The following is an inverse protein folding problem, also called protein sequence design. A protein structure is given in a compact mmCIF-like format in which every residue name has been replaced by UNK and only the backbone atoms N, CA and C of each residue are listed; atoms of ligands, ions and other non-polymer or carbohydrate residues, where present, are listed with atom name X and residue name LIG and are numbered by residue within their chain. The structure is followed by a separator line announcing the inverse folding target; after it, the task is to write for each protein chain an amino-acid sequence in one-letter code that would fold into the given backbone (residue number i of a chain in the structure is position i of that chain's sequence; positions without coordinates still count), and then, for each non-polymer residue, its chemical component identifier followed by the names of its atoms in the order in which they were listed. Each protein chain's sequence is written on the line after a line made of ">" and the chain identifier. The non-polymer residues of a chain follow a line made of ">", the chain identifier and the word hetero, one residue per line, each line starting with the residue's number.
data_IF_372393794937
#
_entry.id   IF_372393794937
#
_cell.length_a   1.000
_cell.length_b   1.000
_cell.length_c   1.000
_cell.angle_alpha   90.00
_cell.angle_beta   90.00
_cell.angle_gamma   90.00
#
_symmetry.space_group_name_H-M   'P 1'
#
loop_
_entity.id
_entity.type
_entity.pdbx_description
1 polymer ?
#
# COMPACT_ATOMS: atom_id res chain seq x y z
N UNK A 1 -17.65 10.96 -2.27
CA UNK A 1 -16.02 11.15 -2.50
C UNK A 1 -16.09 9.81 -4.15
N UNK A 2 -16.98 8.96 -3.36
CA UNK A 2 -17.01 7.75 -4.64
C UNK A 2 -18.19 7.41 -5.36
N UNK A 3 -19.03 8.49 -5.74
CA UNK A 3 -19.71 8.55 -6.62
C UNK A 3 -19.72 8.05 -7.56
N UNK A 4 -20.88 6.97 -8.61
CA UNK A 4 -21.02 6.36 -9.52
C UNK A 4 -19.21 5.43 -9.82
N UNK A 5 -18.67 5.03 -8.82
CA UNK A 5 -17.79 4.05 -8.83
C UNK A 5 -17.86 2.54 -7.70
N UNK A 6 -17.89 1.53 -8.36
CA UNK A 6 -18.00 0.36 -7.42
C UNK A 6 -16.53 -0.70 -6.25
N UNK A 7 -17.09 -0.88 -5.60
CA UNK A 7 -16.19 -1.88 -4.90
C UNK A 7 -16.84 -2.96 -4.15
N UNK A 8 -15.28 -4.47 -4.29
CA UNK A 8 -15.74 -5.19 -3.66
C UNK A 8 -14.48 -5.26 -2.43
N UNK A 9 -15.15 -5.42 -1.37
CA UNK A 9 -14.92 -5.67 -0.03
C UNK A 9 -14.25 -6.95 0.82
N UNK A 10 -13.42 -7.51 0.78
CA UNK A 10 -13.04 -8.83 1.44
C UNK A 10 -13.56 -8.76 2.99
N UNK A 11 -13.63 -10.17 3.30
CA UNK A 11 -14.28 -10.56 5.01
C UNK A 11 -13.48 -9.93 5.77
N UNK A 12 -12.47 -9.74 5.52
CA UNK A 12 -11.17 -9.29 6.33
C UNK A 12 -11.82 -7.34 6.46
N UNK A 13 -12.54 -7.20 5.85
CA UNK A 13 -12.93 -5.29 5.92
C UNK A 13 -13.89 -5.48 6.72
N UNK A 14 -14.07 -4.50 8.06
CA UNK A 14 -15.02 -4.31 9.23
C UNK A 14 -16.14 -3.72 8.27
N UNK A 15 -16.98 -4.12 8.60
CA UNK A 15 -18.58 -3.04 8.54
C UNK A 15 -18.08 -1.21 8.30
N UNK A 16 -17.44 -1.06 9.37
CA UNK A 16 -17.21 0.62 9.30
C UNK A 16 -16.44 0.94 8.21
N UNK A 17 -15.85 0.37 7.54
CA UNK A 17 -15.13 0.95 6.67
C UNK A 17 -16.15 0.96 5.13
N UNK A 18 -17.01 -0.30 5.15
CA UNK A 18 -17.39 -0.60 4.15
C UNK A 18 -18.50 1.07 4.27
N UNK A 19 -18.97 0.63 5.16
CA UNK A 19 -19.88 2.04 5.60
C UNK A 19 -19.44 3.45 4.48
N UNK A 20 -18.14 3.70 5.30
CA UNK A 20 -17.70 5.12 4.63
C UNK A 20 -17.61 5.07 3.08
N UNK A 21 -17.38 3.96 2.13
CA UNK A 21 -17.87 3.85 1.01
C UNK A 21 -19.43 4.22 0.31
N UNK A 22 -20.08 3.67 1.11
CA UNK A 22 -21.69 3.66 0.92
C UNK A 22 -21.93 5.19 1.41
N UNK A 23 -21.86 5.82 2.47
CA UNK A 23 -22.01 7.42 2.80
C UNK A 23 -21.33 8.25 1.66
N UNK A 24 -20.28 7.78 1.08
CA UNK A 24 -19.88 8.90 0.40
C UNK A 24 -20.35 8.33 -1.58
N UNK A 25 -21.01 7.51 -1.63
CA UNK A 25 -21.79 7.10 -3.29
C UNK A 25 -21.49 6.17 -3.62
N UNK A 26 -20.68 5.38 -2.77
CA UNK A 26 -20.16 4.50 -3.79
C UNK A 26 -20.94 2.97 -3.57
N UNK A 27 -20.90 2.26 -4.58
CA UNK A 27 -21.82 0.96 -4.52
C UNK A 27 -20.74 -0.57 -4.20
N UNK A 28 -21.50 -1.66 -3.82
CA UNK A 28 -20.36 -2.68 -3.46
C UNK A 28 -21.44 -3.64 -4.56
N UNK A 29 -20.24 -4.35 -5.46
CA UNK A 29 -20.80 -5.54 -6.64
C UNK A 29 -19.56 -6.70 -5.82
N UNK A 30 -19.91 -7.83 -6.71
CA UNK A 30 -18.78 -8.47 -6.70
C UNK A 30 -17.45 -7.92 -7.06
N UNK A 31 -16.36 -9.07 -7.34
CA UNK A 31 -15.03 -9.03 -6.86
C UNK A 31 -14.73 -8.54 -8.91
N UNK A 32 -15.39 -9.29 -9.40
CA UNK A 32 -14.86 -9.86 -10.79
C UNK A 32 -16.08 -8.20 -11.98
N UNK A 33 -16.46 -7.40 -10.98
CA UNK A 33 -17.35 -6.17 -11.91
C UNK A 33 -16.82 -5.09 -10.62
N UNK A 34 -16.23 -5.05 -9.87
CA UNK A 34 -15.73 -3.81 -8.91
C UNK A 34 -15.09 -2.98 -9.74
N UNK A 35 -14.75 -1.71 -9.59
CA UNK A 35 -13.61 -0.75 -10.33
C UNK A 35 -12.53 -0.68 -9.00
N UNK A 36 -12.87 -1.32 -7.66
CA UNK A 36 -11.92 -1.09 -6.60
C UNK A 36 -12.02 -2.47 -5.81
N UNK A 37 -10.86 -2.78 -4.99
CA UNK A 37 -10.88 -4.28 -4.46
C UNK A 37 -10.11 -3.85 -3.15
N UNK A 38 -10.88 -3.94 -1.98
CA UNK A 38 -10.28 -3.56 -0.91
C UNK A 38 -9.95 -4.92 0.30
N UNK A 39 -8.71 -5.15 0.58
CA UNK A 39 -8.49 -6.19 1.55
C UNK A 39 -7.63 -5.37 2.78
N UNK A 40 -7.89 -6.13 4.21
CA UNK A 40 -6.94 -5.76 5.51
C UNK A 40 -6.05 -7.19 5.22
N UNK A 41 -6.28 -7.86 4.72
CA UNK A 41 -5.66 -9.02 5.23
C UNK A 41 -4.96 -9.99 4.00
N UNK A 42 -4.16 -10.03 3.43
CA UNK A 42 -3.73 -10.71 2.37
C UNK A 42 -3.72 -12.01 2.65
N UNK A 43 -3.90 -12.51 3.93
CA UNK A 43 -4.11 -13.98 4.52
C UNK A 43 -5.54 -14.52 4.12
N UNK A 44 -6.19 -13.16 4.10
CA UNK A 44 -7.91 -13.65 4.30
C UNK A 44 -7.95 -14.60 2.84
N UNK A 45 -9.04 -15.72 3.06
CA UNK A 45 -9.03 -16.41 1.93
C UNK A 45 -9.96 -15.99 0.61
N UNK A 46 -10.51 -15.44 0.71
CA UNK A 46 -11.33 -14.26 0.02
C UNK A 46 -10.46 -13.28 -0.98
N UNK A 47 -9.23 -13.07 -0.18
CA UNK A 47 -8.10 -11.97 -0.87
C UNK A 47 -7.50 -13.42 -1.52
N UNK A 48 -6.70 -14.29 -1.22
CA UNK A 48 -6.33 -15.04 -1.67
C UNK A 48 -6.32 -15.74 -3.17
N UNK A 49 -7.74 -16.10 -3.08
CA UNK A 49 -8.79 -16.45 -4.15
C UNK A 49 -8.29 -15.37 -5.05
N UNK A 50 -8.43 -14.09 -5.00
CA UNK A 50 -8.17 -12.91 -5.70
C UNK A 50 -6.71 -13.43 -6.25
N UNK A 51 -5.53 -13.14 -5.46
CA UNK A 51 -4.09 -13.58 -5.55
C UNK A 51 -4.02 -14.75 -6.18
N UNK A 52 -4.66 -15.56 -6.13
CA UNK A 52 -4.48 -17.22 -7.23
C UNK A 52 -5.12 -17.08 -8.59
N UNK A 53 -5.95 -15.85 -8.46
CA UNK A 53 -6.84 -15.72 -9.70
C UNK A 53 -6.17 -15.36 -11.02
N UNK A 54 -6.28 -15.61 -12.15
CA UNK A 54 -5.41 -15.19 -13.32
C UNK A 54 -6.14 -14.07 -13.99
N UNK A 55 -6.47 -13.24 -13.06
CA UNK A 55 -6.76 -11.53 -13.55
C UNK A 55 -6.11 -10.88 -12.93
N UNK A 56 -5.38 -11.00 -11.23
CA UNK A 56 -4.47 -10.95 -11.01
C UNK A 56 -2.72 -11.50 -11.25
N UNK A 57 -2.86 -12.74 -11.58
CA UNK A 57 -1.05 -13.02 -12.30
C UNK A 57 -1.17 -12.18 -13.76
N UNK A 58 -2.25 -12.09 -14.46
CA UNK A 58 -2.28 -10.97 -15.71
C UNK A 58 -1.89 -9.50 -15.59
N UNK A 59 -1.96 -9.16 -14.34
CA UNK A 59 -2.04 -7.73 -13.80
C UNK A 59 -2.87 -6.35 -14.34
N UNK A 60 -4.58 -7.41 -14.29
CA UNK A 60 -5.61 -6.81 -14.30
C UNK A 60 -6.22 -6.40 -12.98
N UNK A 61 -6.08 -7.01 -12.51
CA UNK A 61 -6.60 -6.60 -10.88
C UNK A 61 -5.58 -6.28 -9.89
N UNK A 62 -5.78 -4.89 -9.22
CA UNK A 62 -4.82 -4.98 -7.81
C UNK A 62 -5.36 -4.30 -6.61
N UNK A 63 -5.61 -5.05 -5.74
CA UNK A 63 -5.79 -5.10 -4.24
C UNK A 63 -5.33 -4.17 -4.00
N UNK A 64 -6.12 -3.13 -2.52
CA UNK A 64 -6.06 -2.33 -2.40
C UNK A 64 -6.19 -2.72 -0.57
N UNK A 65 -5.24 -2.01 0.52
CA UNK A 65 -5.34 -1.86 1.86
C UNK A 65 -6.78 -1.12 1.95
N UNK A 66 -7.56 -1.07 3.03
CA UNK A 66 -8.63 -0.36 3.62
C UNK A 66 -8.86 0.49 4.12
N UNK A 67 -7.24 0.65 4.69
CA UNK A 67 -6.87 1.97 5.33
C UNK A 67 -7.16 2.85 5.03
N UNK A 68 -6.65 3.50 3.43
CA UNK A 68 -7.27 4.05 2.57
C UNK A 68 -8.54 4.75 2.59
N UNK A 69 -9.54 4.32 2.67
CA UNK A 69 -11.27 4.91 3.11
C UNK A 69 -11.08 5.36 4.29
N UNK A 70 -10.31 5.41 4.94
CA UNK A 70 -10.14 5.97 6.69
C UNK A 70 -9.43 7.04 6.98
N UNK A 71 -8.52 7.05 5.65
CA UNK A 71 -7.68 8.53 5.68
C UNK A 71 -7.90 8.95 4.43
N UNK A 72 -9.00 8.98 3.70
CA UNK A 72 -9.69 9.76 2.59
C UNK A 72 -11.31 10.49 3.83
N UNK A 73 -11.51 10.13 4.26
CA UNK A 73 -12.36 10.55 5.11
C UNK A 73 -11.94 11.46 6.02
N UNK A 74 -10.89 10.93 6.34
CA UNK A 74 -9.96 11.78 7.69
C UNK A 74 -9.33 13.20 6.88
N UNK A 75 -9.46 12.88 5.74
CA UNK A 75 -8.93 14.46 4.80
C UNK A 75 -10.19 14.79 3.89
N UNK A 76 -10.97 14.01 3.86
CA UNK A 76 -12.59 14.57 3.34
C UNK A 76 -11.79 14.88 1.93
N UNK A 77 -11.30 14.23 1.33
CA UNK A 77 -10.95 14.13 -0.29
C UNK A 77 -10.14 12.93 -0.54
N UNK A 78 -10.71 12.18 -1.87
CA UNK A 78 -9.86 11.09 -2.14
C UNK A 78 -8.99 11.64 -3.46
N UNK A 79 -8.61 13.22 -3.53
CA UNK A 79 -7.97 13.76 -4.64
C UNK A 79 -5.91 13.93 -4.03
N UNK A 80 -6.28 14.08 -2.60
CA UNK A 80 -5.09 13.92 -1.53
C UNK A 80 -4.38 13.00 -1.25
N UNK A 81 -4.78 12.16 -1.59
CA UNK A 81 -4.64 10.72 -0.96
C UNK A 81 -4.34 9.64 -2.18
N UNK A 82 -2.83 9.33 -2.47
CA UNK A 82 -2.28 8.83 -3.63
C UNK A 82 -2.71 6.71 -3.07
N UNK A 83 -3.62 6.35 -3.82
CA UNK A 83 -4.29 5.07 -3.95
C UNK A 83 -3.04 3.99 -4.06
N UNK A 84 -2.33 4.13 -4.72
CA UNK A 84 -1.14 3.91 -5.12
C UNK A 84 0.00 3.50 -3.75
N UNK A 85 -0.15 4.15 -2.72
CA UNK A 85 0.86 3.64 -1.51
C UNK A 85 -0.39 2.58 -0.52
N UNK A 86 -1.01 2.21 -1.25
CA UNK A 86 -2.24 1.43 -0.47
C UNK A 86 -2.44 0.56 -0.86
N UNK A 87 -1.75 -0.14 -2.16
CA UNK A 87 -1.77 -1.42 -2.48
C UNK A 87 -1.10 -2.52 -1.91
N UNK A 88 -2.04 -3.52 -1.87
CA UNK A 88 -1.73 -4.63 -0.46
C UNK A 88 -1.49 -5.85 -1.44
N UNK A 89 0.07 -6.27 -1.69
CA UNK A 89 0.58 -7.03 -2.46
C UNK A 89 0.44 -8.66 -1.64
N UNK A 90 0.28 -10.09 -2.12
CA UNK A 90 0.74 -10.76 -1.92
C UNK A 90 1.82 -11.17 -0.24
N UNK A 91 1.67 -11.87 0.52
CA UNK A 91 2.18 -11.80 2.07
C UNK A 91 3.97 -12.23 1.71
N UNK A 92 4.16 -13.32 0.88
CA UNK A 92 5.19 -13.12 0.51
C UNK A 92 6.55 -12.25 0.12
N UNK A 93 5.16 -11.30 -1.21
CA UNK A 93 5.93 -10.00 -1.42
C UNK A 93 6.52 -9.10 -0.39
N UNK A 94 5.21 -9.23 0.41
CA UNK A 94 5.35 -8.07 1.55
C UNK A 94 6.51 -8.27 2.34
N UNK A 95 6.74 -9.54 2.43
CA UNK A 95 8.16 -9.54 3.27
C UNK A 95 9.34 -9.32 2.56
N UNK A 96 9.22 -9.33 1.00
CA UNK A 96 10.32 -9.26 0.16
C UNK A 96 10.83 -7.79 0.22
N UNK A 97 9.44 -6.97 0.30
CA UNK A 97 9.36 -5.32 0.39
C UNK A 97 9.91 -4.75 1.23
N UNK A 98 9.14 -5.66 2.90
CA UNK A 98 9.51 -4.78 4.21
C UNK A 98 11.06 -5.50 4.51
N UNK A 99 11.74 -6.10 3.34
CA UNK A 99 13.45 -6.19 3.75
C UNK A 99 14.10 -5.65 3.12
N UNK A 100 13.74 -4.85 2.20
CA UNK A 100 14.01 -4.16 0.99
C UNK A 100 13.66 -2.58 1.11
N UNK A 101 12.65 -2.06 1.10
CA UNK A 101 12.49 -0.83 1.67
C UNK A 101 12.05 -0.32 3.13
N UNK A 102 11.20 -1.29 3.56
CA UNK A 102 10.89 -1.14 5.01
C UNK A 102 9.01 -1.21 5.06
N UNK A 103 8.70 -1.07 6.02
CA UNK A 103 7.39 -1.18 6.46
C UNK A 103 6.34 -0.93 5.64
N UNK A 104 4.90 -0.91 5.57
CA UNK A 104 4.46 -0.69 4.78
C UNK A 104 3.12 0.73 4.79
N UNK A 105 3.42 1.60 4.74
CA UNK A 105 1.95 2.55 5.90
C UNK A 105 0.92 2.31 6.55
N UNK A 106 0.52 1.42 6.06
CA UNK A 106 -0.84 0.91 6.40
C UNK A 106 -0.79 -0.22 7.96
N UNK A 107 0.76 -0.51 8.10
CA UNK A 107 1.15 -0.94 9.25
C UNK A 107 1.59 -0.13 10.29
N UNK A 108 0.77 0.21 11.06
CA UNK A 108 0.69 1.03 12.21
C UNK A 108 1.58 0.24 13.26
N UNK A 109 2.13 0.64 13.99
CA UNK A 109 2.60 -0.27 15.48
C UNK A 109 1.18 0.25 16.47
N UNK A 110 0.46 -0.66 16.23
CA UNK A 110 -0.29 -0.81 17.54
C UNK A 110 -0.46 -1.72 18.54
N UNK A 111 1.37 -1.57 19.38
CA UNK A 111 1.43 -1.67 20.42
C UNK A 111 1.50 -0.88 21.91
N UNK A 112 0.41 -1.02 23.02
CA UNK A 112 0.80 0.30 23.91
C UNK A 112 2.04 0.82 23.88
N UNK A 113 2.40 1.99 22.79
CA UNK A 113 3.62 2.55 23.51
C UNK A 113 3.01 3.78 24.81
N UNK A 114 3.61 3.25 26.22
CA UNK A 114 3.63 4.61 27.10
C UNK A 114 5.01 5.04 26.50
N UNK A 115 4.41 6.71 25.92
CA UNK A 115 5.15 8.04 26.41
C UNK A 115 6.60 7.40 25.62
N UNK A 116 6.83 9.14 24.42
CA UNK A 116 7.03 10.34 24.65
C UNK A 116 6.27 11.22 23.72
N UNK A 117 5.93 11.78 23.93
CA UNK A 117 5.79 13.29 23.56
C UNK A 117 6.69 13.99 22.78
N UNK A 118 7.08 13.74 21.41
CA UNK A 118 8.06 14.51 21.32
C UNK A 118 7.29 16.24 20.91
N UNK A 119 7.10 16.98 22.27
CA UNK A 119 6.15 18.02 22.12
C UNK A 119 7.58 19.40 21.42
N UNK A 120 6.97 20.13 20.94
CA UNK A 120 7.24 21.40 20.56
C UNK A 120 6.81 22.41 21.76
N UNK A 121 7.10 22.12 23.16
CA UNK A 121 6.49 23.13 23.80
C UNK A 121 8.04 24.38 23.42
N UNK A 122 7.02 25.24 23.39
CA UNK A 122 7.68 26.56 23.59
C UNK A 122 8.03 26.61 25.44
N UNK A 123 9.18 27.23 25.47
CA UNK A 123 9.56 27.53 26.57
C UNK A 123 9.72 29.50 26.45
N UNK A 124 8.47 29.56 27.04
CA UNK A 124 8.67 31.51 27.25
C UNK A 124 9.80 31.69 28.51
N UNK A 125 10.78 32.63 28.69
CA UNK A 125 11.06 33.87 29.41
C UNK A 125 11.89 34.73 29.12
N UNK A 126 10.66 36.22 28.96
CA UNK A 126 11.57 37.74 29.89
C UNK A 126 12.42 37.76 28.35
N UNK A 127 11.46 39.36 28.00
CA UNK A 127 12.03 40.55 28.66
C UNK A 127 11.08 41.96 27.99
N UNK A 128 10.50 42.78 28.69
CA UNK A 128 10.12 43.95 29.12
C UNK A 128 9.52 44.85 27.20
N UNK A 129 8.72 45.64 27.64
CA UNK A 129 8.25 46.82 26.67
C UNK A 129 8.04 47.10 25.67
N UNK A 130 6.35 47.95 25.66
CA UNK A 130 6.30 48.85 24.66
C UNK A 130 5.84 48.97 23.19
N UNK A 131 4.47 48.98 23.18
CA UNK A 131 3.81 50.15 22.19
C UNK A 131 3.74 49.90 20.89
N UNK A 132 2.68 49.67 20.67
CA UNK A 132 1.22 50.16 19.80
C UNK A 132 1.71 50.03 18.16
N UNK A 133 0.72 49.46 17.25
CA UNK A 133 0.07 49.94 16.19
C UNK A 133 -0.12 49.13 14.95
N UNK A 134 -1.54 48.64 14.90
CA UNK A 134 -1.75 47.91 13.55
C UNK A 134 -1.48 48.54 12.46
N UNK A 135 -2.06 48.34 10.87
CA UNK A 135 -2.08 47.33 9.92
C UNK A 135 -1.71 47.72 8.69
N UNK A 136 -1.28 46.45 7.47
CA UNK A 136 -1.90 46.83 6.60
C UNK A 136 -0.80 46.02 5.42
N UNK A 137 -1.38 45.66 4.50
CA UNK A 137 -1.43 44.43 3.06
C UNK A 137 -0.72 45.44 2.50
N UNK A 138 0.06 44.63 1.32
CA UNK A 138 0.57 44.58 0.12
C UNK A 138 1.66 43.32 -0.44
N UNK A 139 0.71 42.85 -1.48
CA UNK A 139 1.26 41.91 -2.59
C UNK A 139 2.14 42.47 -3.11
N UNK A 140 2.68 41.61 -3.63
CA UNK A 140 3.95 41.35 -5.18
C UNK A 140 5.15 40.59 -5.13
N UNK A 141 4.55 39.35 -6.11
CA UNK A 141 6.06 38.45 -7.01
C UNK A 141 6.97 38.35 -6.90
N UNK A 142 7.80 37.38 -6.98
CA UNK A 142 8.74 36.86 -7.90
C UNK A 142 9.79 35.96 -7.25
N UNK A 143 10.46 34.71 -7.69
CA UNK A 143 11.54 34.03 -8.03
C UNK A 143 12.39 34.13 -6.52
N UNK A 144 12.79 32.61 -6.64
CA UNK A 144 13.76 32.04 -5.94
C UNK A 144 13.91 30.38 -5.81
N UNK A 145 14.09 29.93 -7.46
CA UNK A 145 14.32 28.03 -7.47
C UNK A 145 15.80 27.83 -6.63
N UNK A 146 15.64 26.64 -6.24
CA UNK A 146 16.52 25.94 -6.38
C UNK A 146 17.21 26.12 -4.50
N UNK A 147 16.87 24.88 -3.75
CA UNK A 147 17.56 23.97 -2.78
C UNK A 147 17.50 22.38 -3.43
N UNK A 148 17.63 21.92 -4.60
CA UNK A 148 17.26 20.69 -4.81
C UNK A 148 19.13 19.76 -4.95
N UNK A 149 19.98 20.39 -4.38
CA UNK A 149 21.31 19.88 -4.17
C UNK A 149 21.64 18.78 -3.19
N UNK A 150 20.59 18.06 -2.91
CA UNK A 150 20.77 17.10 -1.83
C UNK A 150 20.87 15.93 -2.39
N UNK A 151 19.96 15.64 -3.33
CA UNK A 151 19.78 14.01 -4.21
C UNK A 151 21.15 13.69 -4.88
N UNK A 152 22.26 14.18 -5.42
CA UNK A 152 23.41 13.94 -6.19
C UNK A 152 24.35 13.28 -5.40
N UNK A 153 24.31 13.83 -4.16
CA UNK A 153 25.61 12.53 -3.23
C UNK A 153 25.37 11.40 -2.67
N UNK A 154 23.90 11.06 -2.85
CA UNK A 154 24.13 9.52 -1.98
C UNK A 154 24.06 8.08 -2.65
N UNK A 155 24.55 8.62 -4.04
CA UNK A 155 24.67 7.51 -4.92
C UNK A 155 26.22 7.13 -5.38
N UNK A 156 27.04 7.69 -4.59
CA UNK A 156 28.68 7.30 -4.43
C UNK A 156 28.84 6.01 -3.33
N UNK A 157 28.04 5.46 -2.58
CA UNK A 157 28.50 4.40 -1.14
C UNK A 157 27.21 3.39 -0.94
N UNK A 158 26.92 3.27 -1.69
CA UNK A 158 25.19 1.89 -1.72
C UNK A 158 26.22 0.48 -1.40
N UNK A 159 27.58 0.13 -1.77
CA UNK A 159 28.08 -1.00 -1.66
C UNK A 159 27.53 -2.08 -2.35
N UNK A 160 26.51 -2.05 -3.47
CA UNK A 160 26.08 -2.67 -4.21
C UNK A 160 27.14 -3.05 -5.57
N UNK A 161 27.07 -4.40 -5.71
CA UNK A 161 28.04 -4.76 -7.04
C UNK A 161 27.48 -4.29 -8.36
N UNK A 162 28.27 -4.12 -9.25
CA UNK A 162 27.77 -3.77 -9.90
C UNK A 162 27.21 -4.97 -11.21
N UNK A 163 26.26 -5.24 -12.09
CA UNK A 163 25.52 -5.73 -12.70
C UNK A 163 26.68 -6.49 -13.59
N UNK A 164 27.59 -6.08 -13.63
CA UNK A 164 28.63 -6.82 -14.29
C UNK A 164 29.33 -8.14 -13.20
N UNK A 165 29.16 -7.64 -11.82
CA UNK A 165 29.63 -8.33 -10.92
C UNK A 165 28.76 -9.48 -10.73
N UNK A 166 27.81 -9.66 -10.85
CA UNK A 166 26.44 -10.42 -10.52
C UNK A 166 26.91 -11.65 -10.71
N UNK A 167 26.77 -12.33 -9.62
CA UNK A 167 27.10 -14.21 -10.21
C UNK A 167 25.74 -14.92 -10.73
N UNK A 168 26.65 -15.30 -12.42
CA UNK A 168 25.61 -15.78 -13.13
C UNK A 168 24.86 -17.03 -12.72
N UNK A 169 23.72 -17.07 -12.37
CA UNK A 169 22.67 -18.02 -11.94
C UNK A 169 23.33 -19.20 -12.65
N UNK A 170 23.44 -20.49 -12.26
CA UNK A 170 24.57 -21.44 -13.10
C UNK A 170 23.11 -23.06 -13.17
N UNK A 171 22.44 -22.89 -12.15
CA UNK A 171 20.90 -23.74 -12.15
C UNK A 171 20.57 -23.78 -13.65
N UNK A 172 19.47 -24.83 -13.74
CA UNK A 172 18.80 -24.79 -14.59
C UNK A 172 17.55 -23.86 -14.00
N UNK A 173 16.94 -23.09 -15.05
CA UNK A 173 15.52 -22.15 -14.82
C UNK A 173 14.37 -23.54 -14.97
N UNK A 174 13.73 -24.06 -13.96
CA UNK A 174 12.40 -24.34 -13.86
C UNK A 174 11.72 -23.56 -14.14
N UNK A 175 10.97 -23.59 -14.62
CA UNK A 175 9.40 -22.65 -15.45
C UNK A 175 8.07 -23.57 -14.10
N UNK A 176 7.87 -22.99 -12.95
CA UNK A 176 7.13 -23.50 -12.61
C UNK A 176 5.54 -23.59 -13.58
N UNK A 177 5.57 -24.69 -13.80
CA UNK A 177 4.07 -25.03 -14.45
C UNK A 177 3.28 -25.79 -13.51
N UNK A 178 1.74 -25.26 -13.27
CA UNK A 178 1.19 -26.16 -13.04
C UNK A 178 0.60 -27.46 -13.48
N UNK A 179 1.05 -28.78 -13.24
CA UNK A 179 1.01 -29.57 -14.18
C UNK A 179 -0.59 -30.19 -14.36
N UNK A 180 -1.31 -30.01 -14.95
CA UNK A 180 -2.51 -30.37 -15.62
C UNK A 180 -2.67 -31.73 -15.83
N UNK A 181 -2.90 -32.72 -15.22
CA UNK A 181 -2.85 -33.77 -15.62
C UNK A 181 -4.33 -34.32 -15.78
N UNK A 182 -4.64 -34.88 -16.93
CA UNK A 182 -5.73 -35.26 -17.52
C UNK A 182 -5.98 -36.81 -16.37
N UNK A 183 -6.92 -37.14 -15.38
CA UNK A 183 -7.59 -38.39 -14.88
C UNK A 183 -7.44 -39.68 -16.15
N UNK A 184 -6.81 -40.59 -15.90
CA UNK A 184 -6.83 -41.60 -16.58
C UNK A 184 -8.34 -42.03 -16.54
N UNK A 185 -8.89 -41.73 -15.23
CA UNK A 185 -10.29 -42.78 -15.10
C UNK A 185 -11.21 -41.58 -15.80
N UNK A 186 -11.65 -40.75 -15.43
CA UNK A 186 -12.68 -39.34 -15.73
C UNK A 186 -12.76 -38.86 -16.66
N UNK A 187 -11.08 -38.61 -17.55
CA UNK A 187 -10.74 -38.49 -18.42
C UNK A 187 -10.47 -35.88 -18.08
N UNK A 188 -11.18 -35.82 -16.73
CA UNK A 188 -11.18 -34.19 -16.51
C UNK A 188 -9.73 -34.14 -16.31
N UNK A 189 -9.67 -32.75 -16.41
CA UNK A 189 -8.22 -31.68 -16.44
C UNK A 189 -7.99 -31.56 -14.56
N UNK A 190 -7.47 -32.26 -13.74
CA UNK A 190 -7.20 -32.06 -12.36
C UNK A 190 -5.94 -31.01 -12.12
N UNK A 191 -6.35 -30.06 -11.35
CA UNK A 191 -5.10 -29.12 -10.56
C UNK A 191 -4.89 -30.09 -9.99
N UNK A 192 -3.63 -30.44 -8.98
CA UNK A 192 -3.11 -30.86 -7.56
C UNK A 192 -2.54 -29.60 -7.03
N UNK A 193 -3.37 -29.39 -5.93
CA UNK A 193 -3.36 -28.99 -5.00
C UNK A 193 -2.68 -29.19 -3.94
N UNK A 194 -1.16 -29.60 -4.06
CA UNK A 194 -0.52 -30.43 -3.10
C UNK A 194 0.11 -29.20 -1.98
N UNK A 195 -0.61 -30.08 -0.56
CA UNK A 195 -0.17 -29.82 0.85
C UNK A 195 0.96 -30.22 1.43
N UNK A 196 1.62 -29.55 1.74
CA UNK A 196 3.09 -29.39 2.50
C UNK A 196 3.46 -30.57 3.40
N UNK A 197 3.66 -31.35 2.73
CA UNK A 197 4.62 -32.49 4.35
C UNK A 197 5.93 -31.90 4.12
N UNK A 198 6.24 -31.42 5.26
CA UNK A 198 7.89 -31.48 5.90
C UNK A 198 8.83 -32.86 5.53
N UNK A 199 10.07 -32.49 5.06
CA UNK A 199 11.00 -33.57 5.40
C UNK A 199 12.09 -32.23 5.49
#
# INVERSE_FOLDING_TARGET
>A
MFRSRSAWFSDSVPQARQNIWILEGGTITSWSKADYLFSDDATCPDTLRIFESKDFLWAEVVVFHSLFLSVCETRQSVRSVSIGHYVLPPVSVQEEVRKVVGRFIWESEDGPSVVESSGCWRDDDSSESSTSSEPSDTETTDSGASHCSHFLESNKFTGYISMDNLKKYSGDLQDYHLGCFRCADCKAHCCLQETWGSR
#
